data_IF_850539905376
#
_entry.id   IF_850539905376
#
_cell.length_a   1.000
_cell.length_b   1.000
_cell.length_c   1.000
_cell.angle_alpha   90.00
_cell.angle_beta   90.00
_cell.angle_gamma   90.00
#
_symmetry.space_group_name_H-M   'P 1'
#
loop_
_entity.id
_entity.type
_entity.pdbx_description
1 polymer ?
#
# COMPACT_ATOMS: atom_id res chain seq x y z
N UNK A 1 0.41 -0.08 11.96
CA UNK A 1 0.03 -1.31 11.96
C UNK A 1 -1.29 -1.70 13.03
N UNK A 2 -1.18 -0.93 13.95
CA UNK A 2 -2.30 -1.50 14.91
C UNK A 2 -3.63 -0.38 14.54
N UNK A 3 -3.98 0.04 13.67
CA UNK A 3 -4.76 0.78 12.81
C UNK A 3 -5.00 0.01 12.18
N UNK A 4 -4.57 -0.86 11.56
CA UNK A 4 -5.13 -1.48 10.21
C UNK A 4 -6.00 -3.00 10.91
N UNK A 5 -4.87 -3.03 12.26
CA UNK A 5 -5.49 -4.31 13.16
C UNK A 5 -7.20 -3.91 13.44
N UNK A 6 -7.29 -3.19 14.16
CA UNK A 6 -8.14 -2.38 15.01
C UNK A 6 -9.41 -2.36 13.54
N UNK A 7 -9.54 -1.65 12.27
CA UNK A 7 -10.00 -1.82 11.58
C UNK A 7 -10.52 -3.24 11.24
N UNK A 8 -9.82 -4.21 11.09
CA UNK A 8 -10.32 -5.63 11.06
C UNK A 8 -11.06 -5.94 12.04
N UNK A 9 -10.54 -5.85 13.18
CA UNK A 9 -11.37 -5.92 14.53
C UNK A 9 -13.12 -5.57 14.89
N UNK A 10 -12.90 -4.26 14.32
CA UNK A 10 -14.14 -3.61 14.45
C UNK A 10 -15.15 -4.06 12.75
N UNK A 11 -15.06 -4.60 11.99
CA UNK A 11 -15.52 -4.98 11.38
C UNK A 11 -15.42 -6.99 11.08
N UNK A 12 -15.06 -7.58 12.15
CA UNK A 12 -14.61 -9.01 11.97
C UNK A 12 -14.34 -9.69 11.51
N UNK A 13 -13.11 -9.07 10.20
CA UNK A 13 -12.54 -9.74 9.50
C UNK A 13 -10.87 -9.92 9.74
N UNK A 14 -10.83 -10.27 11.10
CA UNK A 14 -9.60 -10.57 11.47
C UNK A 14 -8.63 -12.27 10.69
N UNK A 15 -9.67 -12.83 9.83
CA UNK A 15 -9.43 -13.72 9.43
C UNK A 15 -8.81 -13.69 7.66
N UNK A 16 -8.27 -14.96 7.32
CA UNK A 16 -7.89 -14.97 5.56
C UNK A 16 -6.99 -13.55 5.13
N UNK A 17 -6.68 -13.28 3.75
CA UNK A 17 -6.06 -11.98 3.72
C UNK A 17 -6.43 -11.08 4.36
N UNK A 18 -5.42 -10.76 4.85
CA UNK A 18 -5.50 -9.39 5.84
C UNK A 18 -4.42 -7.95 5.32
N UNK A 19 -3.93 -8.38 4.47
CA UNK A 19 -2.95 -7.09 3.49
C UNK A 19 -3.06 -7.46 2.18
N UNK A 20 -3.02 -6.54 1.08
CA UNK A 20 -2.00 -6.44 0.01
C UNK A 20 -0.55 -6.09 -0.10
N UNK A 21 0.24 -6.56 -0.78
CA UNK A 21 1.68 -6.32 -0.81
C UNK A 21 1.87 -5.76 -2.28
N UNK A 22 1.92 -4.16 -2.27
CA UNK A 22 2.31 -3.57 -3.85
C UNK A 22 3.59 -3.08 -3.41
N UNK A 23 4.88 -3.31 -4.95
CA UNK A 23 5.61 -2.66 -5.35
C UNK A 23 6.05 -1.73 -6.58
N UNK A 24 6.64 -0.87 -6.03
CA UNK A 24 6.42 0.10 -7.33
C UNK A 24 8.21 0.12 -7.23
N UNK A 25 9.50 -0.25 -8.44
CA UNK A 25 10.47 0.09 -8.39
C UNK A 25 10.57 1.21 -9.92
N UNK A 26 11.83 1.79 -9.38
CA UNK A 26 12.27 2.47 -10.71
C UNK A 26 13.34 1.84 -11.23
N UNK A 27 13.42 2.28 -12.65
CA UNK A 27 14.83 1.75 -12.98
C UNK A 27 16.29 2.20 -12.87
N UNK A 28 17.58 1.51 -12.77
CA UNK A 28 18.78 2.06 -12.16
C UNK A 28 18.98 3.31 -12.94
N UNK A 29 19.01 3.63 -14.13
CA UNK A 29 19.06 4.82 -14.88
C UNK A 29 18.07 5.71 -14.70
N UNK A 30 17.09 6.02 -14.21
CA UNK A 30 15.81 6.81 -13.53
C UNK A 30 16.64 7.53 -12.34
N UNK A 31 16.83 8.84 -12.91
CA UNK A 31 16.91 9.87 -12.52
C UNK A 31 15.75 10.26 -11.20
N UNK A 32 16.22 9.53 -10.04
CA UNK A 32 14.91 9.57 -8.89
C UNK A 32 15.73 10.11 -7.77
N UNK A 33 15.20 10.56 -6.89
CA UNK A 33 15.64 10.84 -5.43
C UNK A 33 15.09 9.79 -4.77
N UNK A 34 15.46 8.91 -3.40
CA UNK A 34 14.04 8.06 -2.44
C UNK A 34 13.39 9.06 -2.26
N UNK A 35 13.73 10.61 -1.84
CA UNK A 35 12.56 11.45 -1.47
C UNK A 35 11.40 11.43 -2.15
N UNK A 36 11.94 12.14 -3.69
CA UNK A 36 11.09 11.97 -4.68
C UNK A 36 9.89 10.43 -5.27
N UNK A 37 10.78 9.46 -4.64
CA UNK A 37 10.28 7.95 -5.39
C UNK A 37 9.24 8.13 -4.05
N UNK A 38 9.18 8.55 -2.67
CA UNK A 38 8.36 8.44 -2.08
C UNK A 38 7.06 9.19 -2.09
N UNK A 39 7.63 10.88 -2.50
CA UNK A 39 6.81 10.93 -2.92
C UNK A 39 5.51 10.47 -4.07
N UNK A 40 5.70 10.29 -4.91
CA UNK A 40 5.66 9.81 -5.74
C UNK A 40 4.57 8.19 -5.29
N UNK A 41 4.88 7.62 -4.84
CA UNK A 41 4.76 6.65 -4.06
C UNK A 41 3.32 7.34 -2.69
N UNK A 42 3.34 7.87 -2.56
CA UNK A 42 2.39 8.67 -1.64
C UNK A 42 1.37 9.32 -2.49
N UNK A 43 1.60 9.87 -3.64
CA UNK A 43 0.63 10.45 -4.75
C UNK A 43 0.21 9.68 -5.45
N UNK A 44 0.35 8.08 -5.48
CA UNK A 44 -0.03 6.67 -5.87
C UNK A 44 -1.00 6.49 -5.59
N UNK A 45 -0.91 6.62 -4.38
CA UNK A 45 -1.45 5.65 -3.32
C UNK A 45 -2.89 6.66 -2.89
N UNK A 46 -2.67 7.66 -2.77
CA UNK A 46 -3.77 8.72 -2.98
C UNK A 46 -4.81 8.84 -4.23
N UNK A 47 -4.55 8.85 -5.63
CA UNK A 47 -4.81 8.65 -6.39
C UNK A 47 -5.36 6.82 -7.06
N UNK A 48 -5.17 6.04 -6.27
CA UNK A 48 -5.50 4.85 -6.33
C UNK A 48 -6.57 4.44 -6.12
N UNK A 49 -7.82 4.29 -6.63
CA UNK A 49 -9.13 4.52 -6.37
C UNK A 49 -9.75 3.18 -5.56
N UNK A 50 -9.20 2.16 -5.77
CA UNK A 50 -9.36 0.76 -5.37
C UNK A 50 -8.53 0.84 -3.84
N UNK A 51 -8.03 1.51 -3.38
CA UNK A 51 -7.68 1.65 -2.08
C UNK A 51 -8.20 3.16 -1.38
N UNK A 52 -9.11 3.48 -1.96
CA UNK A 52 -9.74 4.76 -1.00
C UNK A 52 -10.57 3.88 -0.03
N UNK A 53 -10.62 4.58 1.36
CA UNK A 53 -10.83 3.73 2.22
C UNK A 53 -10.43 2.93 2.98
N UNK A 54 -8.45 2.36 2.22
CA UNK A 54 -8.07 1.55 3.43
C UNK A 54 -6.58 2.28 3.48
N UNK A 55 -6.63 1.72 5.13
CA UNK A 55 -5.25 2.37 5.28
C UNK A 55 -3.83 1.64 4.57
N UNK A 56 -3.23 2.66 4.12
CA UNK A 56 -1.83 1.77 3.52
C UNK A 56 -0.77 2.65 4.35
N UNK A 57 0.28 1.22 4.28
CA UNK A 57 1.90 2.04 4.85
C UNK A 57 2.30 1.82 3.55
N UNK A 58 3.15 2.66 3.50
CA UNK A 58 4.50 2.94 2.46
C UNK A 58 5.98 3.27 3.11
N UNK A 59 6.76 2.44 2.11
CA UNK A 59 8.24 2.28 3.04
C UNK A 59 8.95 2.23 1.29
N UNK A 60 9.73 3.26 1.67
CA UNK A 60 10.99 3.84 0.18
C UNK A 60 12.28 2.84 0.50
N UNK A 61 12.67 2.12 -0.05
CA UNK A 61 14.28 1.78 -0.05
C UNK A 61 15.21 1.79 -0.85
N UNK A 62 16.64 1.30 -0.99
CA UNK A 62 17.45 2.05 -1.62
C UNK A 62 18.42 1.37 -1.61
N UNK A 63 18.67 -0.34 -1.16
CA UNK A 63 19.05 -1.17 -0.44
C UNK A 63 19.52 -2.59 -1.72
N UNK A 64 19.11 -2.12 -3.18
CA UNK A 64 18.81 -3.23 -3.90
C UNK A 64 19.64 -2.78 -5.44
N UNK A 65 20.55 -1.60 -5.49
CA UNK A 65 20.87 -1.21 -6.10
C UNK A 65 19.67 -0.26 -7.25
N UNK A 66 18.23 -0.22 -6.89
CA UNK A 66 17.52 0.57 -7.11
C UNK A 66 16.82 0.83 -6.25
N UNK A 67 15.94 1.86 -6.63
CA UNK A 67 14.78 2.90 -5.66
C UNK A 67 13.30 1.96 -5.72
N UNK A 68 13.20 1.21 -4.83
CA UNK A 68 11.36 1.01 -4.92
C UNK A 68 10.93 0.93 -3.50
N UNK A 69 9.37 1.24 -3.89
CA UNK A 69 8.69 1.86 -2.81
C UNK A 69 7.26 0.07 -2.37
N UNK A 70 7.68 -0.16 -1.47
CA UNK A 70 6.33 -0.95 -0.77
C UNK A 70 5.25 0.13 -0.05
N UNK A 71 4.19 -1.21 -0.92
CA UNK A 71 2.75 -0.56 -0.35
C UNK A 71 2.23 -1.81 0.43
N UNK A 72 1.46 -1.08 1.52
CA UNK A 72 0.88 -2.52 2.35
C UNK A 72 -0.56 -2.25 2.35
N UNK A 73 -1.13 -2.33 1.62
CA UNK A 73 -2.86 -2.09 2.04
C UNK A 73 -3.70 -3.03 2.64
N UNK A 74 -4.20 -2.30 3.55
CA UNK A 74 -5.04 -2.93 4.28
C UNK A 74 -6.42 -3.75 3.71
N UNK A 75 -6.51 -5.24 3.99
CA UNK A 75 -7.48 -5.80 3.03
C UNK A 75 -9.06 -5.23 3.27
N UNK A 76 -9.17 -4.76 4.52
CA UNK A 76 -10.76 -4.34 4.76
C UNK A 76 -10.44 -2.70 4.23
N UNK A 77 -11.68 -2.17 4.19
CA UNK A 77 -11.78 -0.77 4.28
C UNK A 77 -12.73 -0.07 5.33
N UNK A 78 -11.92 0.83 6.14
CA UNK A 78 -12.05 1.21 7.70
C UNK A 78 -13.43 2.02 7.30
N UNK A 79 -14.17 2.60 6.59
CA UNK A 79 -15.25 3.44 6.17
C UNK A 79 -16.36 2.21 6.25
N UNK A 80 -16.54 1.27 5.42
CA UNK A 80 -17.06 0.27 4.85
C UNK A 80 -17.29 -1.23 5.21
N UNK A 81 -15.92 -1.43 5.53
CA UNK A 81 -15.41 -2.97 6.14
C UNK A 81 -15.79 -3.66 4.90
N UNK A 82 -15.88 -2.89 3.46
CA UNK A 82 -15.50 -4.06 2.63
C UNK A 82 -14.30 -4.50 2.29
N UNK A 83 -14.14 -5.53 1.79
CA UNK A 83 -12.71 -6.63 0.82
C UNK A 83 -12.42 -5.98 -0.12
N UNK A 84 -10.84 -5.39 -0.08
CA UNK A 84 -10.36 -4.83 -1.38
C UNK A 84 -10.59 -5.39 -2.46
N UNK A 85 -10.96 -5.38 -3.64
CA UNK A 85 -10.98 -5.58 -4.90
C UNK A 85 -10.08 -5.62 -5.97
N UNK A 86 -9.90 -6.73 -5.93
CA UNK A 86 -7.89 -6.51 -6.81
C UNK A 86 -7.76 -7.89 -7.46
N UNK A 87 -7.85 -7.89 -8.83
CA UNK A 87 -7.81 -9.45 -9.62
C UNK A 87 -6.51 -9.62 -9.54
N UNK A 88 -5.76 -10.21 -9.95
CA UNK A 88 -4.63 -10.78 -10.68
C UNK A 88 -4.94 -9.90 -11.96
N UNK A 89 -3.68 -9.36 -12.80
CA UNK A 89 -4.20 -8.96 -14.49
C UNK A 89 -3.63 -10.32 -14.97
#
# INVERSE_FOLDING_TARGET
KDEMQATKELWGKTGGRTYKHFVQSYHEDEHITPEQAHRNAVELAKNTEAWKGHEVLIATHIDRGHIHSHFIVNSVNYENGHKLQWSKA
#
